data_IF_097595205592
#
_entry.id   IF_097595205592
#
_cell.length_a   1.000
_cell.length_b   1.000
_cell.length_c   1.000
_cell.angle_alpha   90.00
_cell.angle_beta   90.00
_cell.angle_gamma   90.00
#
_symmetry.space_group_name_H-M   'P 1'
#
loop_
_entity.id
_entity.type
_entity.pdbx_description
1 polymer ?
2 non-polymer ?
3 non-polymer ?
4 non-polymer ?
5 non-polymer ?
6 water ?
#
# COMPACT_ATOMS: atom_id res chain seq x y z
N UNK A 19 -15.18 12.81 7.98
CA UNK A 19 -15.81 13.01 6.69
C UNK A 19 -14.97 12.45 5.54
N UNK A 20 -14.25 13.34 4.86
CA UNK A 20 -13.37 12.93 3.76
C UNK A 20 -12.14 12.19 4.25
N UNK A 21 -11.97 12.14 5.57
CA UNK A 21 -10.85 11.44 6.18
C UNK A 21 -11.04 9.93 5.99
N UNK A 22 -12.29 9.52 5.86
CA UNK A 22 -12.62 8.12 5.58
C UNK A 22 -12.13 7.71 4.20
N UNK A 23 -12.13 8.68 3.27
CA UNK A 23 -11.66 8.43 1.90
C UNK A 23 -10.16 8.18 1.88
N UNK A 24 -9.44 8.82 2.80
CA UNK A 24 -7.99 8.63 2.90
C UNK A 24 -7.68 7.25 3.45
N UNK A 25 -8.57 6.74 4.31
CA UNK A 25 -8.42 5.40 4.85
C UNK A 25 -8.80 4.35 3.81
N UNK A 26 -9.69 4.74 2.90
CA UNK A 26 -10.08 3.88 1.80
C UNK A 26 -8.90 3.66 0.86
N UNK A 27 -8.07 4.68 0.72
CA UNK A 27 -6.87 4.60 -0.10
C UNK A 27 -5.75 3.85 0.62
N UNK A 28 -5.56 4.19 1.90
CA UNK A 28 -4.47 3.63 2.69
C UNK A 28 -4.62 2.13 2.90
N UNK A 29 -5.82 1.69 3.26
CA UNK A 29 -6.05 0.28 3.53
C UNK A 29 -6.32 -0.49 2.24
N UNK A 30 -5.44 -1.45 1.95
CA UNK A 30 -5.56 -2.24 0.75
C UNK A 30 -4.66 -3.47 0.76
N UNK A 31 -4.15 -3.83 -0.41
CA UNK A 31 -3.33 -5.04 -0.57
C UNK A 31 -2.00 -4.92 0.18
N UNK A 32 -1.58 -3.69 0.46
CA UNK A 32 -0.35 -3.47 1.19
C UNK A 32 -0.46 -3.91 2.64
N UNK A 33 -1.69 -3.96 3.14
CA UNK A 33 -1.93 -4.32 4.53
C UNK A 33 -1.93 -5.83 4.76
N UNK A 34 -2.45 -6.56 3.78
CA UNK A 34 -2.60 -8.01 3.92
C UNK A 34 -1.60 -8.76 3.05
N UNK A 35 -1.55 -8.42 1.78
CA UNK A 35 -0.66 -9.11 0.85
C UNK A 35 0.80 -8.70 1.03
N UNK A 36 1.09 -7.41 0.81
CA UNK A 36 2.48 -6.95 0.83
C UNK A 36 3.10 -7.05 2.21
N UNK A 37 2.36 -6.61 3.22
CA UNK A 37 2.84 -6.65 4.59
C UNK A 37 3.30 -8.04 4.99
N UNK A 38 2.60 -9.05 4.50
CA UNK A 38 2.90 -10.44 4.85
C UNK A 38 4.25 -10.91 4.30
N UNK A 39 4.45 -10.75 2.99
CA UNK A 39 5.64 -11.33 2.36
C UNK A 39 6.87 -10.47 2.58
N UNK A 40 6.69 -9.21 2.95
CA UNK A 40 7.83 -8.35 3.27
C UNK A 40 8.27 -8.60 4.71
N UNK A 41 7.31 -8.75 5.62
CA UNK A 41 7.61 -9.07 7.02
C UNK A 41 8.23 -10.46 7.12
N UNK A 42 7.66 -11.40 6.35
CA UNK A 42 8.08 -12.79 6.39
C UNK A 42 9.54 -13.02 6.01
N UNK A 43 9.97 -12.40 4.91
CA UNK A 43 11.32 -12.63 4.41
C UNK A 43 12.34 -11.67 5.02
N UNK A 44 11.92 -10.91 6.03
CA UNK A 44 12.81 -9.96 6.68
C UNK A 44 12.95 -10.18 8.18
N UNK A 45 12.64 -11.38 8.64
CA UNK A 45 12.83 -11.73 10.04
C UNK A 45 11.57 -11.76 10.86
N UNK A 46 10.75 -10.73 10.73
CA UNK A 46 9.49 -10.66 11.46
C UNK A 46 9.43 -9.53 12.45
N UNK A 47 9.64 -9.86 13.72
CA UNK A 47 9.50 -8.89 14.81
C UNK A 47 10.50 -7.75 14.74
N UNK A 48 11.73 -8.07 14.33
CA UNK A 48 12.75 -7.04 14.16
C UNK A 48 12.32 -6.05 13.09
N UNK A 49 11.86 -6.58 11.97
CA UNK A 49 11.32 -5.76 10.88
C UNK A 49 10.12 -4.95 11.36
N UNK A 50 9.20 -5.63 12.04
CA UNK A 50 7.98 -5.01 12.55
C UNK A 50 8.31 -3.85 13.48
N UNK A 51 9.35 -4.03 14.29
CA UNK A 51 9.84 -2.99 15.20
C UNK A 51 10.22 -1.73 14.44
N UNK A 52 11.11 -1.87 13.46
CA UNK A 52 11.57 -0.77 12.63
C UNK A 52 10.39 -0.15 11.88
N UNK A 53 9.54 -1.01 11.34
CA UNK A 53 8.33 -0.61 10.63
C UNK A 53 7.46 0.30 11.49
N UNK A 54 7.13 -0.16 12.70
CA UNK A 54 6.33 0.62 13.64
C UNK A 54 7.03 1.91 14.04
N UNK A 55 8.35 1.87 14.13
CA UNK A 55 9.14 3.04 14.48
C UNK A 55 9.10 4.08 13.38
N UNK A 56 8.99 3.64 12.13
CA UNK A 56 8.97 4.54 10.98
C UNK A 56 7.62 5.24 10.82
N UNK A 57 6.53 4.51 11.08
CA UNK A 57 5.20 5.09 10.99
C UNK A 57 5.08 6.24 11.99
N UNK A 58 5.61 6.04 13.19
CA UNK A 58 5.54 7.05 14.24
C UNK A 58 6.43 8.26 13.93
N UNK A 59 7.71 8.01 13.72
CA UNK A 59 8.70 9.08 13.59
C UNK A 59 8.76 9.69 12.18
N UNK A 60 8.42 8.91 11.17
CA UNK A 60 8.48 9.41 9.79
C UNK A 60 7.09 9.45 9.15
N UNK A 61 6.35 8.35 9.26
CA UNK A 61 5.05 8.21 8.62
C UNK A 61 4.05 9.30 8.97
N UNK A 62 3.62 9.32 10.23
CA UNK A 62 2.63 10.28 10.71
C UNK A 62 3.00 11.75 10.43
N UNK A 63 4.27 12.15 10.66
CA UNK A 63 4.61 13.54 10.31
C UNK A 63 4.41 13.88 8.84
N UNK A 64 4.83 12.98 7.94
CA UNK A 64 4.73 13.22 6.51
C UNK A 64 3.27 13.12 6.03
N UNK A 65 2.50 12.22 6.65
CA UNK A 65 1.07 12.13 6.37
C UNK A 65 0.40 13.47 6.71
N UNK A 66 0.80 14.04 7.84
CA UNK A 66 0.31 15.34 8.26
C UNK A 66 0.83 16.44 7.33
N UNK A 67 2.03 16.21 6.78
CA UNK A 67 2.65 17.17 5.87
C UNK A 67 1.87 17.27 4.56
N UNK A 68 1.49 16.12 4.02
CA UNK A 68 0.72 16.09 2.78
C UNK A 68 -0.69 16.65 2.97
N UNK A 69 -1.26 16.42 4.14
CA UNK A 69 -2.56 17.00 4.48
C UNK A 69 -2.46 18.52 4.53
N UNK A 70 -1.40 19.01 5.15
CA UNK A 70 -1.17 20.44 5.31
C UNK A 70 -1.01 21.14 3.96
N UNK A 71 -0.22 20.54 3.08
CA UNK A 71 0.04 21.11 1.75
C UNK A 71 -1.24 21.22 0.92
N UNK A 72 -1.97 20.13 0.81
CA UNK A 72 -3.18 20.09 0.01
C UNK A 72 -4.28 21.01 0.51
N UNK A 73 -4.42 21.09 1.83
CA UNK A 73 -5.48 21.88 2.45
C UNK A 73 -5.27 23.39 2.26
N UNK A 74 -4.02 23.82 2.23
CA UNK A 74 -3.71 25.22 1.92
C UNK A 74 -3.87 25.48 0.44
N UNK A 75 -3.33 24.59 -0.38
CA UNK A 75 -3.32 24.76 -1.83
C UNK A 75 -4.68 24.54 -2.47
N UNK A 76 -5.50 23.69 -1.86
CA UNK A 76 -6.82 23.35 -2.38
C UNK A 76 -6.75 22.85 -3.83
N UNK A 77 -5.71 22.06 -4.12
CA UNK A 77 -5.48 21.57 -5.47
C UNK A 77 -4.91 20.16 -5.47
N UNK A 78 -4.58 19.67 -6.67
CA UNK A 78 -3.96 18.36 -6.82
C UNK A 78 -2.53 18.39 -6.31
N UNK A 79 -1.85 17.24 -6.37
CA UNK A 79 -0.50 17.12 -5.83
C UNK A 79 0.48 18.07 -6.50
N UNK A 80 0.69 17.88 -7.80
CA UNK A 80 1.67 18.66 -8.55
C UNK A 80 1.28 20.14 -8.63
N UNK A 81 -0.03 20.40 -8.69
CA UNK A 81 -0.53 21.76 -8.74
C UNK A 81 -0.33 22.50 -7.44
N UNK A 82 -0.25 21.75 -6.35
CA UNK A 82 -0.07 22.32 -5.02
C UNK A 82 1.31 22.97 -4.88
N UNK A 83 2.33 22.30 -5.40
CA UNK A 83 3.69 22.79 -5.30
C UNK A 83 3.89 24.08 -6.08
N UNK A 84 3.24 24.20 -7.23
CA UNK A 84 3.38 25.38 -8.07
C UNK A 84 2.61 26.57 -7.50
N UNK A 85 1.44 26.32 -6.93
CA UNK A 85 0.67 27.38 -6.30
C UNK A 85 1.37 27.93 -5.06
N UNK A 86 1.82 27.01 -4.20
CA UNK A 86 2.49 27.40 -2.97
C UNK A 86 3.90 27.88 -3.21
N UNK A 87 4.55 27.32 -4.24
CA UNK A 87 5.94 27.63 -4.53
C UNK A 87 6.17 27.76 -6.05
N UNK A 88 5.75 28.90 -6.62
CA UNK A 88 5.85 29.14 -8.07
C UNK A 88 7.29 29.07 -8.60
N UNK A 89 7.52 28.16 -9.55
CA UNK A 89 8.81 28.04 -10.20
C UNK A 89 9.83 27.24 -9.41
N UNK A 90 9.63 27.15 -8.10
CA UNK A 90 10.56 26.44 -7.22
C UNK A 90 10.60 24.95 -7.56
N UNK A 91 11.79 24.32 -7.40
CA UNK A 91 12.00 22.92 -7.77
C UNK A 91 11.44 21.91 -6.76
N UNK A 92 10.56 22.35 -5.86
CA UNK A 92 9.96 21.45 -4.88
C UNK A 92 9.03 20.45 -5.55
N UNK A 93 8.56 20.78 -6.75
CA UNK A 93 7.58 19.96 -7.45
C UNK A 93 8.18 18.68 -8.05
N UNK A 94 9.47 18.47 -7.82
CA UNK A 94 10.14 17.28 -8.33
C UNK A 94 9.60 16.03 -7.64
N UNK A 95 9.15 16.18 -6.40
CA UNK A 95 8.55 15.08 -5.67
C UNK A 95 7.20 14.71 -6.28
N UNK A 96 6.43 15.72 -6.67
CA UNK A 96 5.14 15.50 -7.30
C UNK A 96 5.28 14.79 -8.64
N UNK A 97 6.30 15.17 -9.39
CA UNK A 97 6.58 14.53 -10.67
C UNK A 97 7.06 13.11 -10.46
N UNK A 98 7.87 12.93 -9.41
CA UNK A 98 8.37 11.61 -9.04
C UNK A 98 7.22 10.72 -8.61
N UNK A 99 6.21 11.33 -8.00
CA UNK A 99 5.02 10.60 -7.58
C UNK A 99 4.20 10.12 -8.75
N UNK A 100 4.15 10.93 -9.80
CA UNK A 100 3.45 10.55 -11.03
C UNK A 100 4.05 9.28 -11.61
N UNK A 101 5.38 9.23 -11.65
CA UNK A 101 6.10 8.06 -12.14
C UNK A 101 5.85 6.85 -11.25
N UNK A 102 5.83 7.09 -9.93
CA UNK A 102 5.55 6.03 -8.97
C UNK A 102 4.14 5.50 -9.15
N UNK A 103 3.21 6.41 -9.48
CA UNK A 103 1.83 6.04 -9.73
C UNK A 103 1.71 5.06 -10.89
N UNK A 104 2.53 5.26 -11.92
CA UNK A 104 2.56 4.35 -13.06
C UNK A 104 3.09 2.98 -12.67
N UNK A 105 4.20 2.98 -11.94
CA UNK A 105 4.89 1.75 -11.58
C UNK A 105 4.10 0.91 -10.57
N UNK A 106 3.66 1.53 -9.48
CA UNK A 106 2.95 0.82 -8.43
C UNK A 106 1.65 0.21 -8.93
N UNK A 107 0.88 0.99 -9.68
CA UNK A 107 -0.41 0.52 -10.19
C UNK A 107 -0.23 -0.61 -11.20
N UNK A 108 0.90 -0.58 -11.91
CA UNK A 108 1.18 -1.59 -12.94
C UNK A 108 1.18 -3.00 -12.36
N UNK A 109 1.77 -3.17 -11.19
CA UNK A 109 1.81 -4.50 -10.57
C UNK A 109 0.70 -4.67 -9.54
N UNK A 110 0.14 -3.55 -9.06
CA UNK A 110 -0.96 -3.60 -8.11
C UNK A 110 -2.19 -4.24 -8.75
N UNK A 111 -2.40 -3.94 -10.03
CA UNK A 111 -3.51 -4.50 -10.78
C UNK A 111 -3.33 -5.99 -11.02
N UNK A 112 -2.09 -6.45 -10.93
CA UNK A 112 -1.78 -7.86 -11.11
C UNK A 112 -2.17 -8.66 -9.86
N UNK A 113 -1.77 -8.17 -8.70
CA UNK A 113 -2.11 -8.82 -7.44
C UNK A 113 -3.61 -8.77 -7.19
N UNK A 114 -4.22 -7.64 -7.53
CA UNK A 114 -5.67 -7.49 -7.40
C UNK A 114 -6.38 -8.40 -8.38
N UNK A 115 -5.71 -8.70 -9.49
CA UNK A 115 -6.22 -9.66 -10.44
C UNK A 115 -6.29 -11.04 -9.83
N UNK A 116 -5.27 -11.38 -9.04
CA UNK A 116 -5.23 -12.65 -8.33
C UNK A 116 -6.43 -12.82 -7.41
N UNK A 117 -6.82 -11.73 -6.75
CA UNK A 117 -7.96 -11.73 -5.84
C UNK A 117 -9.24 -12.10 -6.59
N UNK A 118 -9.43 -11.49 -7.76
CA UNK A 118 -10.62 -11.74 -8.55
C UNK A 118 -10.68 -13.17 -9.05
N UNK A 119 -9.52 -13.74 -9.37
CA UNK A 119 -9.44 -15.13 -9.80
C UNK A 119 -9.79 -16.07 -8.64
N UNK A 120 -9.28 -15.76 -7.45
CA UNK A 120 -9.58 -16.55 -6.27
C UNK A 120 -11.04 -16.39 -5.87
N UNK A 121 -11.58 -15.19 -6.06
CA UNK A 121 -12.99 -14.95 -5.84
C UNK A 121 -13.85 -15.82 -6.76
N UNK A 122 -13.45 -15.89 -8.02
CA UNK A 122 -14.17 -16.66 -9.03
C UNK A 122 -14.24 -18.15 -8.67
N UNK A 123 -13.11 -18.69 -8.23
CA UNK A 123 -13.03 -20.12 -7.92
C UNK A 123 -13.80 -20.51 -6.66
N UNK A 124 -14.06 -19.53 -5.79
CA UNK A 124 -14.89 -19.78 -4.62
C UNK A 124 -16.37 -19.65 -5.00
N UNK A 125 -16.63 -18.95 -6.10
CA UNK A 125 -17.98 -18.83 -6.63
C UNK A 125 -18.34 -20.09 -7.41
N UNK A 126 -17.36 -20.63 -8.11
CA UNK A 126 -17.56 -21.85 -8.90
C UNK A 126 -17.30 -23.11 -8.08
N UNK A 127 -16.78 -22.93 -6.87
CA UNK A 127 -16.59 -24.02 -5.94
C UNK A 127 -15.37 -24.89 -6.21
N UNK A 128 -14.40 -24.35 -6.95
CA UNK A 128 -13.20 -25.11 -7.28
C UNK A 128 -12.18 -25.06 -6.15
N UNK A 129 -12.26 -24.03 -5.31
CA UNK A 129 -11.34 -23.89 -4.19
C UNK A 129 -11.98 -24.26 -2.86
N UNK A 130 -13.13 -24.91 -2.90
CA UNK A 130 -13.81 -25.33 -1.67
C UNK A 130 -13.01 -26.41 -0.97
N UNK A 131 -12.48 -27.35 -1.74
CA UNK A 131 -11.59 -28.37 -1.21
C UNK A 131 -10.23 -28.27 -1.88
N UNK A 132 -9.21 -28.83 -1.24
CA UNK A 132 -7.85 -28.78 -1.78
C UNK A 132 -7.75 -29.58 -3.08
N UNK A 133 -7.22 -28.94 -4.13
CA UNK A 133 -7.00 -29.62 -5.41
C UNK A 133 -5.95 -30.74 -5.29
N UNK A 134 -5.76 -31.48 -6.36
CA UNK A 134 -4.84 -32.62 -6.35
C UNK A 134 -3.41 -32.20 -6.02
N UNK A 135 -2.99 -31.07 -6.57
CA UNK A 135 -1.63 -30.57 -6.38
C UNK A 135 -1.51 -29.71 -5.13
N UNK A 136 -2.60 -29.59 -4.37
CA UNK A 136 -2.63 -28.76 -3.20
C UNK A 136 -2.89 -27.31 -3.55
N UNK A 137 -3.19 -26.49 -2.55
CA UNK A 137 -3.47 -25.08 -2.78
C UNK A 137 -2.22 -24.36 -3.28
N UNK A 138 -1.06 -24.81 -2.82
CA UNK A 138 0.20 -24.25 -3.25
C UNK A 138 0.42 -24.46 -4.74
N UNK A 139 0.27 -25.70 -5.18
CA UNK A 139 0.41 -26.04 -6.58
C UNK A 139 -0.63 -25.38 -7.46
N UNK A 140 -1.81 -25.16 -6.89
CA UNK A 140 -2.90 -24.48 -7.60
C UNK A 140 -2.49 -23.05 -7.93
N UNK A 141 -1.99 -22.34 -6.92
CA UNK A 141 -1.52 -20.98 -7.11
C UNK A 141 -0.33 -20.95 -8.06
N UNK A 142 0.56 -21.93 -7.91
CA UNK A 142 1.72 -22.06 -8.79
C UNK A 142 1.28 -22.16 -10.24
N UNK A 143 0.38 -23.10 -10.53
CA UNK A 143 -0.13 -23.29 -11.87
C UNK A 143 -0.82 -22.07 -12.44
N UNK A 144 -1.44 -21.28 -11.57
CA UNK A 144 -2.16 -20.10 -11.99
C UNK A 144 -1.22 -18.98 -12.46
N UNK A 145 -0.24 -18.64 -11.63
CA UNK A 145 0.67 -17.56 -11.95
C UNK A 145 1.73 -17.98 -12.95
N UNK A 146 1.93 -19.28 -13.10
CA UNK A 146 2.85 -19.79 -14.11
C UNK A 146 2.21 -19.71 -15.48
N UNK A 147 0.88 -19.73 -15.51
CA UNK A 147 0.13 -19.54 -16.74
C UNK A 147 0.41 -18.15 -17.31
N UNK A 148 0.81 -18.09 -18.58
CA UNK A 148 1.14 -16.81 -19.21
C UNK A 148 -0.04 -15.86 -19.38
N UNK A 149 -1.21 -16.39 -19.72
CA UNK A 149 -2.33 -15.54 -20.13
C UNK A 149 -3.51 -15.52 -19.17
N UNK A 150 -3.57 -16.47 -18.24
CA UNK A 150 -4.70 -16.54 -17.30
C UNK A 150 -4.71 -15.39 -16.28
N UNK A 151 -3.54 -15.04 -15.69
CA UNK A 151 -3.58 -13.86 -14.82
C UNK A 151 -3.81 -12.56 -15.58
N UNK A 152 -3.45 -12.53 -16.85
CA UNK A 152 -3.56 -11.31 -17.66
C UNK A 152 -5.03 -10.89 -17.85
N UNK A 153 -5.91 -11.87 -17.95
CA UNK A 153 -7.34 -11.59 -18.09
C UNK A 153 -7.88 -10.90 -16.85
N UNK A 154 -7.59 -11.47 -15.69
CA UNK A 154 -8.09 -10.96 -14.42
C UNK A 154 -7.43 -9.63 -14.06
N UNK A 155 -6.21 -9.43 -14.52
CA UNK A 155 -5.54 -8.14 -14.37
C UNK A 155 -6.30 -7.09 -15.16
N UNK A 156 -6.58 -7.41 -16.42
CA UNK A 156 -7.32 -6.51 -17.31
C UNK A 156 -8.71 -6.23 -16.75
N UNK A 157 -9.38 -7.27 -16.26
CA UNK A 157 -10.72 -7.14 -15.73
C UNK A 157 -10.75 -6.16 -14.55
N UNK A 158 -9.76 -6.26 -13.68
CA UNK A 158 -9.67 -5.34 -12.55
C UNK A 158 -9.31 -3.94 -13.00
N UNK A 159 -8.40 -3.84 -13.96
CA UNK A 159 -7.95 -2.55 -14.47
C UNK A 159 -9.08 -1.82 -15.19
N UNK A 160 -9.86 -2.56 -15.96
CA UNK A 160 -11.01 -1.99 -16.67
C UNK A 160 -11.99 -1.39 -15.67
N UNK A 161 -12.19 -2.08 -14.55
CA UNK A 161 -13.09 -1.60 -13.50
C UNK A 161 -12.53 -0.36 -12.82
N UNK A 162 -11.21 -0.27 -12.73
CA UNK A 162 -10.55 0.88 -12.13
C UNK A 162 -10.63 2.10 -13.05
N UNK A 163 -10.25 1.89 -14.31
CA UNK A 163 -10.35 2.93 -15.34
C UNK A 163 -11.79 3.43 -15.45
N UNK A 164 -12.74 2.51 -15.33
CA UNK A 164 -14.15 2.82 -15.41
C UNK A 164 -14.58 3.82 -14.33
N UNK A 165 -14.27 3.50 -13.08
CA UNK A 165 -14.68 4.32 -11.95
C UNK A 165 -14.01 5.70 -11.99
N UNK A 166 -12.74 5.73 -12.36
CA UNK A 166 -11.99 6.99 -12.43
C UNK A 166 -12.54 7.91 -13.51
N UNK A 167 -12.78 7.36 -14.70
CA UNK A 167 -13.26 8.14 -15.84
C UNK A 167 -14.65 8.72 -15.58
N UNK A 168 -15.59 7.86 -15.20
CA UNK A 168 -16.96 8.28 -14.92
C UNK A 168 -17.01 9.23 -13.71
N UNK A 169 -16.03 9.08 -12.83
CA UNK A 169 -15.94 9.94 -11.65
C UNK A 169 -16.93 9.53 -10.57
N UNK A 170 -17.44 8.31 -10.69
CA UNK A 170 -18.37 7.78 -9.70
C UNK A 170 -17.58 7.16 -8.53
N UNK A 171 -17.18 8.01 -7.59
CA UNK A 171 -16.37 7.57 -6.45
C UNK A 171 -17.16 7.51 -5.15
N UNK A 172 -18.44 7.85 -5.20
CA UNK A 172 -19.29 7.67 -4.03
C UNK A 172 -19.86 6.27 -4.03
N UNK A 173 -19.67 5.58 -5.15
CA UNK A 173 -19.84 4.14 -5.14
C UNK A 173 -18.69 3.54 -4.34
N UNK A 174 -17.60 4.31 -4.21
CA UNK A 174 -16.37 3.81 -3.61
C UNK A 174 -16.23 4.07 -2.09
N UNK A 175 -16.57 5.26 -1.60
CA UNK A 175 -16.50 5.52 -0.15
C UNK A 175 -17.84 5.45 0.58
N UNK A 176 -18.90 5.06 -0.12
CA UNK A 176 -20.01 4.46 0.59
C UNK A 176 -19.64 3.01 0.82
N UNK A 177 -18.76 2.51 -0.05
CA UNK A 177 -18.27 1.15 0.07
C UNK A 177 -17.35 1.01 1.28
N UNK A 178 -16.28 1.81 1.34
CA UNK A 178 -15.34 1.71 2.45
C UNK A 178 -15.91 2.26 3.76
N UNK A 179 -17.16 2.70 3.70
CA UNK A 179 -17.89 3.12 4.89
C UNK A 179 -18.59 1.90 5.50
N UNK A 180 -18.98 0.96 4.66
CA UNK A 180 -19.55 -0.30 5.12
C UNK A 180 -18.58 -1.47 4.99
N UNK A 181 -18.02 -1.63 3.79
CA UNK A 181 -17.22 -2.81 3.46
C UNK A 181 -15.90 -2.87 4.21
N UNK A 182 -15.34 -1.71 4.57
CA UNK A 182 -14.07 -1.68 5.27
C UNK A 182 -14.21 -2.04 6.76
N UNK A 183 -15.24 -1.54 7.46
CA UNK A 183 -15.44 -2.06 8.81
C UNK A 183 -15.75 -3.56 8.80
N UNK A 184 -16.42 -4.02 7.77
CA UNK A 184 -16.70 -5.44 7.61
C UNK A 184 -15.41 -6.23 7.39
N UNK A 185 -14.47 -5.63 6.68
CA UNK A 185 -13.18 -6.25 6.45
C UNK A 185 -12.39 -6.35 7.75
N UNK A 186 -12.46 -5.29 8.55
CA UNK A 186 -11.78 -5.26 9.84
C UNK A 186 -12.29 -6.33 10.79
N UNK A 187 -13.61 -6.43 10.90
CA UNK A 187 -14.22 -7.42 11.79
C UNK A 187 -13.92 -8.83 11.33
N UNK A 188 -13.97 -9.05 10.02
CA UNK A 188 -13.67 -10.36 9.44
C UNK A 188 -12.23 -10.77 9.75
N UNK A 189 -11.31 -9.82 9.59
CA UNK A 189 -9.90 -10.08 9.90
C UNK A 189 -9.69 -10.41 11.37
N UNK A 190 -10.39 -9.69 12.23
CA UNK A 190 -10.35 -9.96 13.66
C UNK A 190 -10.83 -11.37 13.96
N UNK A 191 -11.90 -11.77 13.29
CA UNK A 191 -12.46 -13.11 13.43
C UNK A 191 -11.48 -14.18 12.94
N UNK A 192 -10.88 -13.94 11.78
CA UNK A 192 -9.94 -14.89 11.18
C UNK A 192 -8.62 -14.94 11.94
N UNK A 193 -8.21 -13.81 12.51
CA UNK A 193 -6.98 -13.77 13.29
C UNK A 193 -7.11 -14.63 14.54
N UNK A 194 -8.25 -14.49 15.23
CA UNK A 194 -8.55 -15.31 16.40
C UNK A 194 -8.60 -16.79 16.04
N UNK A 195 -9.27 -17.09 14.93
CA UNK A 195 -9.41 -18.47 14.47
C UNK A 195 -8.07 -19.10 14.13
N UNK A 196 -7.20 -18.32 13.48
CA UNK A 196 -5.89 -18.80 13.05
C UNK A 196 -5.01 -19.23 14.23
N UNK A 197 -5.20 -18.57 15.37
CA UNK A 197 -4.42 -18.86 16.57
C UNK A 197 -4.77 -20.22 17.14
N UNK A 198 -5.92 -20.76 16.75
CA UNK A 198 -6.39 -22.04 17.27
C UNK A 198 -5.87 -23.22 16.44
N UNK A 199 -5.22 -22.91 15.33
CA UNK A 199 -4.80 -23.94 14.39
C UNK A 199 -3.59 -24.75 14.86
N UNK A 200 -2.96 -24.31 15.95
CA UNK A 200 -1.88 -25.06 16.54
C UNK A 200 -0.49 -24.50 16.30
N UNK A 201 -0.42 -23.27 15.77
CA UNK A 201 0.86 -22.63 15.53
C UNK A 201 0.91 -21.24 16.13
N UNK A 202 0.28 -21.07 17.28
CA UNK A 202 0.14 -19.77 17.91
C UNK A 202 1.46 -19.27 18.52
N UNK A 203 2.09 -20.10 19.33
CA UNK A 203 3.34 -19.71 19.99
C UNK A 203 4.46 -19.49 18.99
N UNK A 204 4.49 -20.30 17.94
CA UNK A 204 5.49 -20.16 16.89
C UNK A 204 5.23 -18.90 16.08
N UNK A 205 3.96 -18.60 15.85
CA UNK A 205 3.56 -17.45 15.06
C UNK A 205 3.77 -16.12 15.76
N UNK A 206 3.42 -16.07 17.04
CA UNK A 206 3.51 -14.82 17.80
C UNK A 206 4.95 -14.46 18.12
N UNK A 207 5.77 -15.47 18.42
CA UNK A 207 7.18 -15.25 18.71
C UNK A 207 7.89 -14.72 17.47
N UNK A 208 7.55 -15.28 16.31
CA UNK A 208 8.09 -14.83 15.04
C UNK A 208 7.75 -13.35 14.81
N UNK A 209 6.56 -12.96 15.24
CA UNK A 209 6.05 -11.63 14.95
C UNK A 209 6.36 -10.60 16.04
N UNK A 210 6.59 -11.07 17.26
CA UNK A 210 6.76 -10.13 18.38
C UNK A 210 7.99 -10.38 19.25
N UNK A 211 8.83 -11.33 18.87
CA UNK A 211 10.10 -11.55 19.56
C UNK A 211 11.28 -11.24 18.63
N UNK A 212 11.80 -10.00 18.71
CA UNK A 212 12.81 -9.45 17.80
C UNK A 212 14.13 -10.21 17.78
N UNK A 213 14.62 -10.47 16.57
CA UNK A 213 15.98 -10.99 16.39
C UNK A 213 16.92 -9.82 16.16
N UNK A 214 17.80 -9.57 17.13
CA UNK A 214 18.64 -8.38 17.11
C UNK A 214 19.75 -8.45 16.07
N UNK A 215 20.04 -9.65 15.58
CA UNK A 215 21.03 -9.81 14.53
C UNK A 215 20.49 -9.28 13.20
N UNK A 216 19.18 -9.15 13.11
CA UNK A 216 18.53 -8.66 11.91
C UNK A 216 18.61 -7.14 11.83
N UNK A 217 18.87 -6.50 12.97
CA UNK A 217 19.04 -5.06 13.01
C UNK A 217 20.43 -4.66 12.54
N UNK A 218 21.31 -5.66 12.40
CA UNK A 218 22.61 -5.47 11.80
C UNK A 218 22.47 -5.21 10.30
N UNK A 219 21.37 -5.69 9.73
CA UNK A 219 21.15 -5.71 8.28
C UNK A 219 20.41 -4.45 7.80
N UNK A 220 21.10 -3.59 7.03
CA UNK A 220 20.53 -2.34 6.53
C UNK A 220 19.34 -2.56 5.60
N UNK A 221 19.34 -3.69 4.90
CA UNK A 221 18.26 -4.02 3.99
C UNK A 221 16.90 -4.14 4.68
N UNK A 222 16.94 -4.51 5.95
CA UNK A 222 15.73 -4.61 6.76
C UNK A 222 15.09 -3.24 6.95
N UNK A 223 15.93 -2.23 7.15
CA UNK A 223 15.46 -0.86 7.32
C UNK A 223 14.85 -0.31 6.02
N UNK A 224 15.46 -0.66 4.89
CA UNK A 224 14.98 -0.21 3.59
C UNK A 224 13.64 -0.87 3.24
N UNK A 225 13.48 -2.12 3.64
CA UNK A 225 12.23 -2.83 3.41
C UNK A 225 11.13 -2.23 4.28
N UNK A 226 11.49 -1.86 5.50
CA UNK A 226 10.54 -1.30 6.46
C UNK A 226 10.11 0.10 6.05
N UNK A 227 11.06 0.88 5.52
CA UNK A 227 10.75 2.25 5.11
C UNK A 227 9.91 2.23 3.83
N UNK A 228 10.06 1.17 3.05
CA UNK A 228 9.30 1.02 1.82
C UNK A 228 7.86 0.64 2.11
N UNK A 229 7.70 -0.34 3.00
CA UNK A 229 6.37 -0.80 3.40
C UNK A 229 5.60 0.31 4.10
N UNK A 230 6.33 1.13 4.86
CA UNK A 230 5.73 2.24 5.59
C UNK A 230 5.10 3.27 4.66
N UNK A 231 5.82 3.62 3.59
CA UNK A 231 5.32 4.58 2.61
C UNK A 231 4.24 3.96 1.73
N UNK A 232 4.37 2.66 1.46
CA UNK A 232 3.42 1.96 0.61
C UNK A 232 2.06 1.81 1.27
N UNK A 233 2.06 1.38 2.53
CA UNK A 233 0.82 1.09 3.23
C UNK A 233 0.04 2.36 3.56
N UNK A 234 0.74 3.48 3.69
CA UNK A 234 0.11 4.73 4.09
C UNK A 234 -0.29 5.60 2.89
N UNK A 235 -0.14 5.04 1.69
CA UNK A 235 -0.40 5.78 0.45
C UNK A 235 0.41 7.07 0.44
N UNK A 236 1.66 6.97 0.84
CA UNK A 236 2.48 8.14 1.12
C UNK A 236 3.68 8.23 0.17
N UNK A 237 4.07 9.46 -0.16
CA UNK A 237 5.28 9.69 -0.93
C UNK A 237 5.06 10.07 -2.39
N UNK A 238 3.84 9.87 -2.89
CA UNK A 238 3.57 10.18 -4.29
C UNK A 238 2.57 11.33 -4.45
N UNK A 239 2.00 11.78 -3.34
CA UNK A 239 1.09 12.90 -3.37
C UNK A 239 -0.37 12.48 -3.53
N UNK A 240 -0.68 11.27 -3.11
CA UNK A 240 -2.06 10.80 -3.13
C UNK A 240 -2.85 11.43 -1.99
N UNK A 241 -2.19 11.64 -0.86
CA UNK A 241 -2.84 12.22 0.31
C UNK A 241 -2.98 13.74 0.18
N UNK A 242 -2.13 14.36 -0.63
CA UNK A 242 -2.23 15.78 -0.89
C UNK A 242 -3.56 16.08 -1.58
N UNK A 243 -3.97 15.18 -2.47
CA UNK A 243 -5.22 15.32 -3.18
C UNK A 243 -6.41 15.21 -2.23
N UNK A 244 -6.31 14.30 -1.27
CA UNK A 244 -7.36 14.10 -0.29
C UNK A 244 -7.45 15.29 0.68
N UNK A 245 -6.30 15.85 1.03
CA UNK A 245 -6.24 16.96 1.96
C UNK A 245 -6.85 18.23 1.40
N UNK A 246 -6.84 18.37 0.08
CA UNK A 246 -7.38 19.55 -0.58
C UNK A 246 -8.90 19.61 -0.42
N UNK A 247 -9.53 18.44 -0.45
CA UNK A 247 -10.97 18.35 -0.27
C UNK A 247 -11.29 17.90 1.14
N UNK A 248 -10.62 18.56 2.08
CA UNK A 248 -10.93 18.43 3.49
C UNK A 248 -11.20 19.84 3.99
N UNK A 249 -12.40 20.06 4.49
CA UNK A 249 -12.77 21.34 5.09
C UNK A 249 -11.82 21.75 6.26
N UNK A 250 -11.93 22.96 6.76
CA UNK A 250 -10.91 23.51 7.67
C UNK A 250 -11.31 23.37 9.14
N UNK A 251 -12.56 22.99 9.34
CA UNK A 251 -13.07 22.50 10.61
C UNK A 251 -12.14 21.47 11.26
N UNK A 252 -11.60 20.59 10.42
CA UNK A 252 -11.09 19.30 10.82
C UNK A 252 -9.64 19.35 11.27
N UNK A 253 -9.39 18.93 12.50
CA UNK A 253 -8.04 18.90 13.03
C UNK A 253 -7.25 17.83 12.28
N UNK A 254 -6.37 18.30 11.41
CA UNK A 254 -5.56 17.44 10.57
C UNK A 254 -4.70 16.42 11.31
N UNK A 255 -4.06 16.80 12.43
CA UNK A 255 -3.09 15.81 12.91
C UNK A 255 -3.77 14.66 13.59
N UNK A 256 -5.06 14.82 13.88
CA UNK A 256 -5.85 13.76 14.45
C UNK A 256 -6.17 12.81 13.32
N UNK A 257 -6.40 13.38 12.13
CA UNK A 257 -6.66 12.58 10.93
C UNK A 257 -5.43 11.74 10.58
N UNK A 258 -4.26 12.39 10.60
CA UNK A 258 -3.00 11.72 10.28
C UNK A 258 -2.73 10.53 11.19
N UNK A 259 -3.04 10.69 12.47
CA UNK A 259 -2.88 9.61 13.44
C UNK A 259 -3.91 8.52 13.22
N UNK A 260 -5.16 8.93 13.06
CA UNK A 260 -6.27 7.99 12.86
C UNK A 260 -6.07 7.17 11.59
N UNK A 261 -5.61 7.82 10.53
CA UNK A 261 -5.30 7.13 9.28
C UNK A 261 -4.16 6.13 9.49
N UNK A 262 -3.08 6.59 10.11
CA UNK A 262 -1.91 5.75 10.34
C UNK A 262 -2.22 4.60 11.32
N UNK A 263 -2.97 4.91 12.36
CA UNK A 263 -3.32 3.92 13.36
C UNK A 263 -4.22 2.83 12.83
N UNK A 264 -5.25 3.21 12.08
CA UNK A 264 -6.18 2.24 11.51
C UNK A 264 -5.48 1.32 10.52
N UNK A 265 -4.66 1.91 9.65
CA UNK A 265 -3.93 1.16 8.66
C UNK A 265 -2.93 0.21 9.31
N UNK A 266 -2.28 0.69 10.37
CA UNK A 266 -1.36 -0.13 11.14
C UNK A 266 -2.12 -1.27 11.82
N UNK A 267 -3.32 -0.97 12.28
CA UNK A 267 -4.17 -1.96 12.93
C UNK A 267 -4.53 -3.09 11.97
N UNK A 268 -4.87 -2.73 10.73
CA UNK A 268 -5.24 -3.71 9.71
C UNK A 268 -4.08 -4.65 9.38
N UNK A 269 -2.88 -4.10 9.32
CA UNK A 269 -1.70 -4.88 8.95
C UNK A 269 -1.30 -5.86 10.04
N UNK A 270 -1.28 -5.39 11.28
CA UNK A 270 -0.85 -6.21 12.41
C UNK A 270 -1.83 -7.34 12.68
N UNK A 271 -3.12 -7.06 12.58
CA UNK A 271 -4.15 -8.08 12.72
C UNK A 271 -4.00 -9.12 11.62
N UNK A 272 -3.67 -8.65 10.41
CA UNK A 272 -3.45 -9.54 9.27
C UNK A 272 -2.27 -10.48 9.51
N UNK A 273 -1.25 -9.97 10.20
CA UNK A 273 -0.08 -10.76 10.52
C UNK A 273 -0.41 -11.87 11.49
N UNK A 274 -1.30 -11.58 12.44
CA UNK A 274 -1.73 -12.56 13.43
C UNK A 274 -2.63 -13.61 12.78
N UNK A 275 -3.25 -13.25 11.66
CA UNK A 275 -4.05 -14.21 10.90
C UNK A 275 -3.18 -15.12 10.05
N UNK A 276 -2.13 -14.56 9.48
CA UNK A 276 -1.32 -15.27 8.49
C UNK A 276 -0.25 -16.17 9.11
N UNK A 277 0.66 -15.59 9.89
CA UNK A 277 1.86 -16.28 10.32
C UNK A 277 1.62 -17.43 11.32
N UNK A 278 0.69 -17.27 12.29
CA UNK A 278 0.36 -18.47 13.07
C UNK A 278 -0.14 -19.62 12.21
N UNK A 279 -0.91 -19.30 11.16
CA UNK A 279 -1.41 -20.31 10.25
C UNK A 279 -0.29 -20.85 9.38
N UNK A 280 0.69 -20.00 9.07
CA UNK A 280 1.84 -20.40 8.27
C UNK A 280 2.61 -21.54 8.94
N UNK A 281 2.97 -21.32 10.20
CA UNK A 281 3.72 -22.32 10.95
C UNK A 281 2.86 -23.54 11.25
N UNK A 282 1.55 -23.32 11.37
CA UNK A 282 0.60 -24.42 11.58
C UNK A 282 0.55 -25.31 10.33
N UNK A 283 0.50 -24.67 9.17
CA UNK A 283 0.50 -25.39 7.89
C UNK A 283 1.88 -25.88 7.52
N UNK A 284 2.88 -25.46 8.30
CA UNK A 284 4.25 -25.86 8.05
C UNK A 284 4.83 -25.24 6.79
N UNK A 285 4.47 -23.99 6.55
CA UNK A 285 4.98 -23.26 5.38
C UNK A 285 6.15 -22.36 5.79
N UNK A 286 6.91 -21.91 4.81
CA UNK A 286 8.00 -20.98 5.06
C UNK A 286 7.47 -19.54 5.05
N UNK A 287 7.86 -18.75 6.07
CA UNK A 287 7.46 -17.33 6.14
C UNK A 287 8.09 -16.52 5.00
N UNK A 288 9.17 -17.02 4.42
CA UNK A 288 9.82 -16.37 3.29
C UNK A 288 9.32 -16.93 1.97
N UNK A 289 8.07 -17.35 1.95
CA UNK A 289 7.48 -17.95 0.77
C UNK A 289 7.50 -17.06 -0.46
N UNK A 290 7.06 -15.82 -0.29
CA UNK A 290 7.01 -14.88 -1.39
C UNK A 290 5.66 -14.18 -1.50
N UNK A 291 5.45 -13.46 -2.61
CA UNK A 291 4.23 -12.67 -2.86
C UNK A 291 2.94 -13.47 -2.76
N UNK A 292 3.00 -14.77 -3.06
CA UNK A 292 1.81 -15.60 -3.03
C UNK A 292 1.55 -16.29 -1.71
N UNK A 293 2.19 -15.80 -0.65
CA UNK A 293 2.09 -16.39 0.67
C UNK A 293 0.65 -16.51 1.15
N UNK A 294 -0.07 -15.40 1.14
CA UNK A 294 -1.45 -15.37 1.62
C UNK A 294 -2.39 -16.20 0.73
N UNK A 295 -2.02 -16.35 -0.54
CA UNK A 295 -2.84 -17.08 -1.49
C UNK A 295 -2.69 -18.58 -1.33
N UNK A 296 -1.80 -18.98 -0.44
CA UNK A 296 -1.59 -20.40 -0.13
C UNK A 296 -2.15 -20.71 1.25
N UNK A 297 -2.01 -19.74 2.16
CA UNK A 297 -2.44 -19.92 3.55
C UNK A 297 -3.95 -19.83 3.70
N UNK A 298 -4.52 -18.72 3.24
CA UNK A 298 -5.97 -18.48 3.37
C UNK A 298 -6.85 -19.59 2.81
N UNK A 299 -6.55 -20.12 1.60
CA UNK A 299 -7.41 -21.20 1.09
C UNK A 299 -7.45 -22.44 1.98
N UNK A 300 -6.39 -22.69 2.74
CA UNK A 300 -6.37 -23.86 3.61
C UNK A 300 -7.06 -23.56 4.93
N UNK A 301 -6.96 -22.32 5.39
CA UNK A 301 -7.70 -21.88 6.58
C UNK A 301 -9.20 -22.02 6.33
N UNK A 302 -9.63 -21.50 5.18
CA UNK A 302 -11.02 -21.60 4.76
C UNK A 302 -11.42 -23.06 4.59
N UNK A 303 -10.46 -23.88 4.19
CA UNK A 303 -10.71 -25.30 3.97
C UNK A 303 -10.96 -26.02 5.31
N UNK A 304 -10.32 -25.52 6.37
CA UNK A 304 -10.50 -26.10 7.70
C UNK A 304 -11.86 -25.73 8.28
N UNK A 305 -12.45 -24.66 7.75
CA UNK A 305 -13.78 -24.24 8.17
C UNK A 305 -14.84 -24.93 7.32
N UNK A 306 -15.85 -25.51 7.97
CA UNK A 306 -16.89 -26.27 7.28
C UNK A 306 -17.63 -25.42 6.26
N UNK A 307 -18.04 -24.23 6.69
CA UNK A 307 -18.69 -23.28 5.79
C UNK A 307 -17.67 -22.28 5.27
N UNK A 308 -16.40 -22.70 5.27
CA UNK A 308 -15.30 -21.91 4.76
C UNK A 308 -15.39 -21.37 3.33
N UNK A 309 -16.02 -22.12 2.42
CA UNK A 309 -16.27 -21.53 1.09
C UNK A 309 -17.00 -20.18 1.18
N UNK A 310 -17.99 -20.09 2.06
CA UNK A 310 -18.74 -18.85 2.26
C UNK A 310 -17.84 -17.78 2.88
N UNK A 311 -16.97 -18.20 3.79
CA UNK A 311 -15.99 -17.30 4.38
C UNK A 311 -15.01 -16.82 3.30
N UNK A 312 -14.65 -17.74 2.41
CA UNK A 312 -13.74 -17.43 1.32
C UNK A 312 -14.34 -16.44 0.35
N UNK A 313 -15.61 -16.64 0.00
CA UNK A 313 -16.32 -15.74 -0.91
C UNK A 313 -16.40 -14.34 -0.31
N UNK A 314 -16.72 -14.27 0.99
CA UNK A 314 -16.86 -12.99 1.67
C UNK A 314 -15.52 -12.26 1.77
N UNK A 315 -14.46 -12.99 2.04
CA UNK A 315 -13.14 -12.39 2.26
C UNK A 315 -12.56 -11.78 0.99
N UNK A 316 -12.81 -12.42 -0.15
CA UNK A 316 -12.24 -11.95 -1.41
C UNK A 316 -13.11 -10.87 -2.06
N UNK A 317 -14.38 -10.83 -1.69
CA UNK A 317 -15.25 -9.73 -2.11
C UNK A 317 -14.84 -8.46 -1.36
N UNK A 318 -14.60 -8.61 -0.06
CA UNK A 318 -14.20 -7.48 0.78
C UNK A 318 -12.80 -6.99 0.43
N UNK A 319 -11.86 -7.92 0.27
CA UNK A 319 -10.48 -7.55 -0.04
C UNK A 319 -10.41 -6.92 -1.43
N UNK A 320 -11.21 -7.44 -2.35
CA UNK A 320 -11.29 -6.89 -3.70
C UNK A 320 -11.80 -5.47 -3.69
N UNK A 321 -12.71 -5.18 -2.77
CA UNK A 321 -13.24 -3.84 -2.61
C UNK A 321 -12.16 -2.89 -2.10
N UNK A 322 -11.39 -3.36 -1.12
CA UNK A 322 -10.30 -2.57 -0.56
C UNK A 322 -9.24 -2.30 -1.61
N UNK A 323 -8.96 -3.29 -2.45
CA UNK A 323 -7.97 -3.14 -3.51
C UNK A 323 -8.45 -2.17 -4.58
N UNK A 324 -9.74 -2.24 -4.90
CA UNK A 324 -10.34 -1.38 -5.91
C UNK A 324 -10.29 0.09 -5.49
N UNK A 325 -10.57 0.34 -4.22
CA UNK A 325 -10.56 1.70 -3.69
C UNK A 325 -9.15 2.24 -3.56
N UNK A 326 -8.16 1.35 -3.56
CA UNK A 326 -6.77 1.75 -3.49
C UNK A 326 -6.21 1.98 -4.90
N UNK A 327 -6.70 1.21 -5.86
CA UNK A 327 -6.25 1.32 -7.24
C UNK A 327 -6.80 2.59 -7.90
N UNK A 328 -8.02 2.96 -7.53
CA UNK A 328 -8.60 4.21 -7.99
C UNK A 328 -7.76 5.37 -7.47
N UNK A 329 -7.37 5.28 -6.20
CA UNK A 329 -6.50 6.27 -5.58
C UNK A 329 -5.17 6.39 -6.33
N UNK A 330 -4.67 5.25 -6.80
CA UNK A 330 -3.40 5.22 -7.52
C UNK A 330 -3.53 5.84 -8.91
N UNK A 331 -4.56 5.44 -9.65
CA UNK A 331 -4.75 5.92 -11.02
C UNK A 331 -5.07 7.41 -11.06
N UNK A 332 -5.63 7.93 -9.98
CA UNK A 332 -6.04 9.32 -9.91
C UNK A 332 -4.84 10.27 -10.00
N UNK A 333 -3.71 9.85 -9.43
CA UNK A 333 -2.52 10.71 -9.39
C UNK A 333 -1.97 11.04 -10.79
N UNK A 334 -1.74 10.03 -11.66
CA UNK A 334 -1.29 10.42 -13.00
C UNK A 334 -2.39 11.08 -13.81
N UNK A 335 -3.64 10.63 -13.65
CA UNK A 335 -4.77 11.19 -14.39
C UNK A 335 -4.96 12.67 -14.07
N UNK A 336 -4.99 13.00 -12.79
CA UNK A 336 -5.14 14.39 -12.36
C UNK A 336 -4.00 15.26 -12.87
N UNK A 337 -2.81 14.66 -12.99
CA UNK A 337 -1.64 15.36 -13.47
C UNK A 337 -1.74 15.68 -14.96
N UNK A 338 -2.08 14.67 -15.76
CA UNK A 338 -2.16 14.82 -17.21
C UNK A 338 -3.28 15.77 -17.63
N UNK A 339 -4.24 16.00 -16.73
CA UNK A 339 -5.30 16.95 -16.99
C UNK A 339 -4.83 18.36 -16.69
N UNK A 340 -3.92 18.49 -15.72
CA UNK A 340 -3.38 19.78 -15.33
C UNK A 340 -2.31 20.26 -16.31
N UNK A 341 -1.54 19.31 -16.83
CA UNK A 341 -0.41 19.63 -17.70
C UNK A 341 -0.80 19.65 -19.17
N UNK A 342 -1.54 18.64 -19.61
CA UNK A 342 -1.83 18.48 -21.04
C UNK A 342 -3.28 18.76 -21.42
N UNK A 343 -4.07 19.20 -20.44
CA UNK A 343 -5.47 19.56 -20.67
C UNK A 343 -6.27 18.41 -21.29
N UNK A 344 -6.10 17.22 -20.74
CA UNK A 344 -6.88 16.06 -21.17
C UNK A 344 -8.20 16.00 -20.42
N UNK A 345 -9.21 15.39 -21.05
CA UNK A 345 -10.47 15.14 -20.34
C UNK A 345 -10.25 13.98 -19.37
N UNK A 346 -11.13 13.87 -18.38
CA UNK A 346 -11.01 12.83 -17.36
C UNK A 346 -11.13 11.43 -17.94
N UNK A 347 -12.09 11.25 -18.84
CA UNK A 347 -12.30 9.95 -19.46
C UNK A 347 -11.13 9.57 -20.39
N UNK A 348 -10.60 10.56 -21.10
CA UNK A 348 -9.48 10.33 -22.00
C UNK A 348 -8.23 9.93 -21.22
N UNK A 349 -7.96 10.67 -20.16
CA UNK A 349 -6.79 10.43 -19.32
C UNK A 349 -6.87 9.04 -18.66
N UNK A 350 -8.03 8.73 -18.10
CA UNK A 350 -8.22 7.47 -17.39
C UNK A 350 -8.05 6.27 -18.33
N UNK A 351 -8.57 6.38 -19.54
CA UNK A 351 -8.49 5.29 -20.52
C UNK A 351 -7.07 5.14 -21.07
N UNK A 352 -6.49 6.25 -21.54
CA UNK A 352 -5.16 6.23 -22.14
C UNK A 352 -4.11 5.75 -21.15
N UNK A 353 -4.05 6.39 -19.99
CA UNK A 353 -3.10 5.99 -18.95
C UNK A 353 -3.44 4.60 -18.44
N UNK A 354 -4.72 4.27 -18.40
CA UNK A 354 -5.17 2.96 -17.97
C UNK A 354 -4.65 1.85 -18.86
N UNK A 355 -4.68 2.07 -20.16
CA UNK A 355 -4.17 1.10 -21.13
C UNK A 355 -2.65 0.96 -21.02
N UNK A 356 -1.97 2.10 -20.93
CA UNK A 356 -0.51 2.13 -20.81
C UNK A 356 -0.04 1.39 -19.56
N UNK A 357 -0.68 1.69 -18.43
CA UNK A 357 -0.32 1.08 -17.16
C UNK A 357 -0.57 -0.44 -17.18
N UNK A 358 -1.68 -0.84 -17.80
CA UNK A 358 -2.00 -2.26 -17.93
C UNK A 358 -0.96 -2.96 -18.80
N UNK A 359 -0.55 -2.32 -19.89
CA UNK A 359 0.53 -2.82 -20.73
C UNK A 359 1.82 -2.92 -19.94
N UNK A 360 2.04 -1.97 -19.03
CA UNK A 360 3.23 -1.95 -18.19
C UNK A 360 3.21 -3.08 -17.18
N UNK A 361 2.01 -3.57 -16.87
CA UNK A 361 1.84 -4.61 -15.87
C UNK A 361 1.97 -6.02 -16.40
N UNK A 362 1.86 -6.17 -17.72
CA UNK A 362 1.94 -7.49 -18.34
C UNK A 362 3.29 -8.20 -18.14
N UNK A 363 4.43 -7.52 -18.42
CA UNK A 363 5.68 -8.25 -18.18
C UNK A 363 5.95 -8.49 -16.71
N UNK A 364 5.38 -7.65 -15.86
CA UNK A 364 5.54 -7.79 -14.42
C UNK A 364 4.82 -9.03 -13.93
N UNK A 365 3.64 -9.29 -14.49
CA UNK A 365 2.86 -10.47 -14.16
C UNK A 365 3.51 -11.75 -14.71
N UNK A 366 4.23 -11.60 -15.82
CA UNK A 366 4.90 -12.73 -16.45
C UNK A 366 6.19 -13.11 -15.74
N UNK A 367 6.62 -12.26 -14.81
CA UNK A 367 7.83 -12.52 -14.04
C UNK A 367 7.64 -13.68 -13.07
N UNK A 368 6.37 -14.02 -12.81
CA UNK A 368 6.05 -15.18 -11.98
C UNK A 368 5.99 -16.44 -12.82
N UNK A 369 6.31 -16.31 -14.10
CA UNK A 369 6.23 -17.43 -15.02
C UNK A 369 7.39 -17.51 -16.01
N UNK A 370 7.09 -17.28 -17.28
CA UNK A 370 8.05 -17.47 -18.36
C UNK A 370 9.12 -16.37 -18.42
N UNK A 371 8.86 -15.25 -17.75
CA UNK A 371 9.82 -14.16 -17.72
C UNK A 371 10.52 -14.09 -16.37
N UNK A 372 10.55 -15.22 -15.66
CA UNK A 372 11.14 -15.29 -14.34
C UNK A 372 12.65 -15.14 -14.34
N UNK A 373 13.28 -15.43 -15.48
CA UNK A 373 14.73 -15.39 -15.59
C UNK A 373 15.25 -13.95 -15.74
N UNK A 374 14.41 -13.07 -16.25
CA UNK A 374 14.80 -11.70 -16.55
C UNK A 374 15.01 -10.86 -15.29
N UNK A 375 16.17 -10.20 -15.20
CA UNK A 375 16.44 -9.26 -14.12
C UNK A 375 16.69 -7.86 -14.68
N UNK A 376 16.06 -6.86 -14.06
CA UNK A 376 16.28 -5.47 -14.43
C UNK A 376 17.20 -4.82 -13.40
N UNK A 377 16.69 -4.67 -12.18
CA UNK A 377 17.53 -4.33 -11.04
C UNK A 377 18.36 -5.55 -10.67
N UNK A 378 19.68 -5.38 -10.52
CA UNK A 378 20.61 -6.48 -10.22
C UNK A 378 20.14 -7.37 -9.06
N UNK A 379 19.72 -8.59 -9.39
CA UNK A 379 19.30 -9.55 -8.39
C UNK A 379 17.79 -9.63 -8.21
N UNK A 380 17.06 -8.81 -8.95
CA UNK A 380 15.61 -8.76 -8.84
C UNK A 380 14.92 -8.92 -10.19
N UNK A 381 13.81 -9.65 -10.20
CA UNK A 381 13.05 -9.84 -11.43
C UNK A 381 12.23 -8.58 -11.75
N UNK A 382 11.42 -8.66 -12.81
CA UNK A 382 10.67 -7.48 -13.27
C UNK A 382 9.69 -6.97 -12.21
N UNK A 383 9.00 -7.87 -11.54
CA UNK A 383 8.06 -7.48 -10.49
C UNK A 383 8.77 -6.80 -9.32
N UNK A 384 9.82 -7.44 -8.82
CA UNK A 384 10.57 -6.90 -7.69
C UNK A 384 11.32 -5.63 -8.06
N UNK A 385 11.74 -5.53 -9.32
CA UNK A 385 12.46 -4.35 -9.79
C UNK A 385 11.55 -3.13 -9.82
N UNK A 386 10.36 -3.29 -10.39
CA UNK A 386 9.38 -2.21 -10.45
C UNK A 386 8.95 -1.81 -9.05
N UNK A 387 8.71 -2.81 -8.20
CA UNK A 387 8.35 -2.55 -6.82
C UNK A 387 9.46 -1.80 -6.10
N UNK A 388 10.71 -2.19 -6.38
CA UNK A 388 11.87 -1.56 -5.76
C UNK A 388 11.99 -0.10 -6.17
N UNK A 389 11.93 0.15 -7.47
CA UNK A 389 12.08 1.51 -8.01
C UNK A 389 10.99 2.44 -7.49
N UNK A 390 9.78 1.93 -7.38
CA UNK A 390 8.63 2.74 -7.00
C UNK A 390 8.50 2.90 -5.48
N UNK A 391 8.67 1.80 -4.75
CA UNK A 391 8.42 1.80 -3.31
C UNK A 391 9.67 2.05 -2.46
N UNK A 392 10.81 1.54 -2.90
CA UNK A 392 12.04 1.65 -2.10
C UNK A 392 12.89 2.85 -2.51
N UNK A 393 12.57 3.44 -3.66
CA UNK A 393 13.31 4.59 -4.14
C UNK A 393 12.44 5.84 -4.20
N UNK A 394 11.44 5.82 -5.08
CA UNK A 394 10.60 6.99 -5.33
C UNK A 394 9.83 7.48 -4.10
N UNK A 395 9.07 6.58 -3.47
CA UNK A 395 8.22 6.96 -2.33
C UNK A 395 8.99 7.58 -1.16
N UNK A 396 10.08 6.94 -0.70
CA UNK A 396 10.76 7.60 0.42
C UNK A 396 11.55 8.84 0.01
N UNK A 397 12.01 8.88 -1.24
CA UNK A 397 12.73 10.05 -1.74
C UNK A 397 11.78 11.22 -1.91
N UNK A 398 10.61 10.96 -2.48
CA UNK A 398 9.59 11.97 -2.65
C UNK A 398 9.05 12.41 -1.30
N UNK A 399 8.93 11.46 -0.37
CA UNK A 399 8.47 11.76 0.97
C UNK A 399 9.46 12.65 1.71
N UNK A 400 10.74 12.46 1.43
CA UNK A 400 11.79 13.28 2.01
C UNK A 400 11.64 14.73 1.56
N UNK A 401 11.44 14.92 0.26
CA UNK A 401 11.30 16.25 -0.34
C UNK A 401 10.07 16.97 0.22
N UNK A 402 8.98 16.23 0.40
CA UNK A 402 7.76 16.79 0.97
C UNK A 402 8.01 17.32 2.39
N UNK A 403 8.72 16.53 3.18
CA UNK A 403 9.06 16.92 4.54
C UNK A 403 10.00 18.12 4.54
N UNK A 404 10.97 18.11 3.63
CA UNK A 404 11.90 19.21 3.49
C UNK A 404 11.20 20.49 3.05
N UNK A 405 10.17 20.33 2.23
CA UNK A 405 9.40 21.46 1.71
C UNK A 405 8.76 22.25 2.84
N UNK A 406 8.13 21.55 3.78
CA UNK A 406 7.51 22.21 4.93
C UNK A 406 8.56 22.55 5.98
N UNK A 407 9.53 21.66 6.16
CA UNK A 407 10.58 21.86 7.15
C UNK A 407 11.47 23.06 6.88
N UNK A 408 11.80 23.29 5.62
CA UNK A 408 12.74 24.35 5.27
C UNK A 408 12.16 25.38 4.31
N UNK A 409 11.38 24.93 3.34
CA UNK A 409 10.80 25.83 2.34
C UNK A 409 9.65 26.66 2.89
N UNK A 410 8.84 26.05 3.75
CA UNK A 410 7.74 26.76 4.39
C UNK A 410 8.24 27.68 5.51
N UNK A 411 7.27 28.22 6.25
CA UNK A 411 7.55 28.92 7.51
C UNK A 411 6.68 28.45 8.65
N UNK A 412 7.35 28.14 9.75
CA UNK A 412 6.73 27.57 10.94
C UNK A 412 5.37 28.17 11.31
N UNK A 413 5.23 29.49 11.19
CA UNK A 413 3.97 30.15 11.50
C UNK A 413 2.84 29.63 10.60
N UNK A 414 3.12 29.56 9.30
CA UNK A 414 2.15 29.07 8.33
C UNK A 414 1.95 27.56 8.45
N UNK A 415 3.05 26.84 8.68
CA UNK A 415 3.02 25.39 8.79
C UNK A 415 2.15 24.94 9.96
N UNK A 416 2.33 25.58 11.11
CA UNK A 416 1.56 25.24 12.30
C UNK A 416 0.10 25.67 12.18
N UNK A 417 -0.13 26.78 11.47
CA UNK A 417 -1.47 27.32 11.28
C UNK A 417 -2.34 26.34 10.49
N UNK A 418 -1.78 25.80 9.41
CA UNK A 418 -2.50 24.88 8.55
C UNK A 418 -2.65 23.51 9.17
N UNK A 419 -1.62 23.09 9.91
CA UNK A 419 -1.63 21.78 10.54
C UNK A 419 -2.36 21.80 11.87
N UNK A 420 -2.98 22.94 12.20
CA UNK A 420 -3.75 23.09 13.43
C UNK A 420 -2.92 22.73 14.66
N UNK A 421 -1.64 23.12 14.63
CA UNK A 421 -0.75 22.86 15.75
C UNK A 421 -0.10 24.13 16.27
N UNK A 422 -0.77 25.26 16.06
CA UNK A 422 -0.28 26.52 16.58
C UNK A 422 -0.08 26.45 18.09
N UNK A 423 0.87 27.25 18.58
CA UNK A 423 1.35 27.26 19.96
C UNK A 423 1.20 25.92 20.71
N UNK A 424 1.74 24.85 20.13
CA UNK A 424 1.73 23.53 20.78
C UNK A 424 3.12 22.89 20.83
N UNK A 425 3.31 21.98 21.78
CA UNK A 425 4.56 21.23 21.90
C UNK A 425 4.65 20.19 20.77
N UNK A 426 3.50 19.74 20.30
CA UNK A 426 3.44 18.80 19.19
C UNK A 426 3.84 19.49 17.90
N UNK A 427 3.53 20.78 17.80
CA UNK A 427 3.89 21.56 16.64
C UNK A 427 5.39 21.63 16.45
N UNK A 428 6.10 21.91 17.53
CA UNK A 428 7.56 21.94 17.49
C UNK A 428 8.12 20.55 17.23
N UNK A 429 7.45 19.54 17.76
CA UNK A 429 7.85 18.15 17.56
C UNK A 429 7.61 17.73 16.11
N UNK A 430 6.51 18.21 15.55
CA UNK A 430 6.17 17.92 14.15
C UNK A 430 7.18 18.54 13.20
N UNK A 431 7.48 19.82 13.43
CA UNK A 431 8.44 20.54 12.61
C UNK A 431 9.80 19.87 12.68
N UNK A 432 10.23 19.52 13.89
CA UNK A 432 11.50 18.85 14.12
C UNK A 432 11.61 17.55 13.31
N UNK A 433 10.50 16.83 13.19
CA UNK A 433 10.46 15.60 12.41
C UNK A 433 10.72 15.89 10.94
N UNK A 434 9.94 16.80 10.36
CA UNK A 434 10.04 17.13 8.95
C UNK A 434 11.35 17.85 8.61
N UNK A 435 11.89 18.59 9.57
CA UNK A 435 13.05 19.43 9.32
C UNK A 435 14.37 18.67 9.41
N UNK A 436 14.40 17.61 10.21
CA UNK A 436 15.66 16.88 10.41
C UNK A 436 15.49 15.37 10.55
N UNK A 437 14.72 14.95 11.55
CA UNK A 437 14.64 13.54 11.91
C UNK A 437 14.18 12.63 10.77
N UNK A 438 13.14 13.04 10.06
CA UNK A 438 12.65 12.26 8.93
C UNK A 438 13.59 12.30 7.71
N UNK A 439 14.03 13.51 7.27
CA UNK A 439 14.91 13.50 6.10
C UNK A 439 16.23 12.76 6.32
N UNK A 440 16.80 12.91 7.50
CA UNK A 440 18.09 12.29 7.81
C UNK A 440 17.94 10.77 7.93
N UNK A 441 16.86 10.33 8.56
CA UNK A 441 16.59 8.90 8.70
C UNK A 441 16.49 8.23 7.33
N UNK A 442 15.71 8.82 6.43
CA UNK A 442 15.58 8.31 5.07
C UNK A 442 16.94 8.37 4.36
N UNK A 443 17.69 9.43 4.61
CA UNK A 443 19.01 9.61 4.01
C UNK A 443 19.98 8.55 4.50
N UNK A 444 20.00 8.32 5.81
CA UNK A 444 20.88 7.32 6.41
C UNK A 444 20.58 5.92 5.89
N UNK A 445 19.30 5.60 5.77
CA UNK A 445 18.88 4.32 5.22
C UNK A 445 19.35 4.17 3.78
N UNK A 446 19.26 5.24 3.01
CA UNK A 446 19.70 5.25 1.62
C UNK A 446 21.17 4.89 1.47
N UNK A 447 22.03 5.63 2.18
CA UNK A 447 23.47 5.46 2.08
C UNK A 447 23.91 4.08 2.58
N UNK A 448 23.31 3.63 3.66
CA UNK A 448 23.63 2.33 4.24
C UNK A 448 23.23 1.19 3.31
N UNK A 449 22.11 1.37 2.61
CA UNK A 449 21.58 0.33 1.74
C UNK A 449 22.35 0.23 0.42
N UNK A 450 22.55 1.37 -0.22
CA UNK A 450 23.25 1.44 -1.50
C UNK A 450 24.76 1.48 -1.30
N UNK A 451 25.59 -1.34 -0.14
CA UNK A 451 26.94 -1.18 0.38
C UNK A 451 27.25 -2.26 1.41
#
# INVERSE_FOLDING_TARGET
SMASLKQQTGREQWASRLGFILAAMGSAVGLGNIWRFSYVTGENGGAAFLLVYLGFIALIGIPIVLAEFTIGRRAQSDAVGSFEKLAPGKPWKVAGLMGVAAGFLILSFYGVIAGWILFYLFNYITGQLWSAPAEGFGGFFEGFIANPTLPLFWQALFMIATIWIVAIGVKKGIERSNKILMPLLGVLLIALAIYSLTLGGAKEGLAFLFSPDWSALKDPGVYLAAISQAFFTLSLGMGALITYGSYVSKDSRLPGAAVSVAGLDTAFAIIAGIMIFPAVFALGLSPSGGPGLVFVVLPDIFDSIRLGPIVGIAFFILLGAAALSSAVSLLEVPVAYFMRKFDWSRKQAAITLGVIITLLGIPSSLSFGVLGEVTIIPGLNIFDSVDFIASSVFLPLGGMIIALFIGWGWKTSDALAESDLTDSVWGKLWILSLRFIAPIAILIVFLSAFQIFFN
#
